data_IF_459998342926
#
_entry.id   IF_459998342926
#
_cell.length_a   1.000
_cell.length_b   1.000
_cell.length_c   1.000
_cell.angle_alpha   90.00
_cell.angle_beta   90.00
_cell.angle_gamma   90.00
#
_symmetry.space_group_name_H-M   'P 1'
#
loop_
_entity.id
_entity.type
_entity.pdbx_description
1 polymer ?
#
# COMPACT_ATOMS: atom_id res chain seq x y z
N UNK A 1 9.54 15.91 -2.75
CA UNK A 1 9.38 14.89 -3.30
C UNK A 1 8.89 13.55 -2.34
N UNK A 2 8.02 12.84 -2.84
CA UNK A 2 7.50 11.85 -2.59
C UNK A 2 8.36 10.82 -2.25
N UNK A 3 7.48 10.21 -0.93
CA UNK A 3 8.19 9.06 -0.44
C UNK A 3 7.39 8.25 -0.17
N UNK A 4 7.78 6.55 -0.69
CA UNK A 4 7.01 5.51 -0.46
C UNK A 4 7.82 4.84 0.56
N UNK A 5 7.00 4.03 1.56
CA UNK A 5 7.00 2.93 2.50
C UNK A 5 7.59 1.63 1.69
N UNK A 6 8.17 0.84 1.83
CA UNK A 6 8.31 -0.57 1.28
C UNK A 6 9.19 -1.35 2.37
N UNK A 7 9.28 -2.35 2.54
CA UNK A 7 9.99 -3.63 3.28
C UNK A 7 10.25 -2.72 4.13
N UNK A 8 9.89 -2.06 5.32
CA UNK A 8 9.86 -1.72 6.64
C UNK A 8 10.58 0.01 6.35
N UNK A 9 10.80 0.45 5.45
CA UNK A 9 11.75 1.16 5.21
C UNK A 9 11.00 2.70 4.48
N UNK A 10 11.40 3.72 4.29
CA UNK A 10 11.02 4.83 3.73
C UNK A 10 11.79 5.19 2.74
N UNK A 11 11.69 5.25 1.63
CA UNK A 11 12.49 5.50 0.30
C UNK A 11 11.79 6.55 -0.47
N UNK A 12 12.59 7.10 -1.37
CA UNK A 12 12.07 8.11 -2.62
C UNK A 12 11.76 7.31 -3.48
N UNK A 13 10.63 8.47 -3.92
CA UNK A 13 9.68 7.96 -5.18
C UNK A 13 10.45 6.44 -6.26
N UNK A 14 11.78 7.17 -6.86
CA UNK A 14 12.35 7.10 -7.73
C UNK A 14 13.55 5.66 -7.58
N UNK A 15 13.28 5.54 -5.94
CA UNK A 15 14.21 4.08 -5.27
C UNK A 15 13.71 3.04 -5.21
N UNK A 16 11.92 3.29 -4.65
CA UNK A 16 10.83 2.46 -4.69
C UNK A 16 10.68 0.85 -5.30
N UNK A 17 10.94 0.13 -5.74
CA UNK A 17 11.23 -0.91 -6.32
C UNK A 17 10.47 -2.44 -5.93
N UNK A 18 10.00 -3.27 -6.48
CA UNK A 18 9.83 -4.35 -6.12
C UNK A 18 10.29 -5.46 -7.13
N UNK A 19 10.28 -7.15 -6.76
CA UNK A 19 10.82 -7.71 -7.91
C UNK A 19 10.24 -8.10 -8.79
N UNK A 20 10.83 -7.77 -10.06
CA UNK A 20 10.00 -8.75 -11.64
C UNK A 20 9.52 -9.99 -11.35
N UNK A 21 9.97 -10.70 -10.24
CA UNK A 21 9.72 -11.89 -9.93
C UNK A 21 8.17 -12.22 -8.41
N UNK A 22 8.43 -11.00 -8.18
CA UNK A 22 6.91 -11.03 -7.22
C UNK A 22 5.96 -11.24 -7.78
N UNK A 23 4.86 -11.62 -6.68
CA UNK A 23 3.79 -12.95 -7.16
C UNK A 23 3.01 -11.90 -7.53
N UNK A 24 2.47 -10.85 -6.70
CA UNK A 24 1.82 -9.58 -6.73
C UNK A 24 1.63 -9.00 -8.41
N UNK A 25 3.18 -9.20 -8.11
CA UNK A 25 3.40 -8.74 -10.10
C UNK A 25 2.89 -9.31 -10.86
N UNK A 26 2.99 -10.80 -11.11
CA UNK A 26 3.54 -11.74 -11.84
C UNK A 26 2.20 -12.32 -12.39
N UNK A 27 0.81 -12.23 -10.86
CA UNK A 27 0.06 -13.35 -10.84
C UNK A 27 -1.07 -12.15 -10.42
N UNK A 28 -1.10 -11.00 -10.31
CA UNK A 28 -1.88 -10.03 -9.72
C UNK A 28 -2.50 -10.75 -8.33
N UNK A 29 -1.34 -11.33 -7.96
CA UNK A 29 -1.81 -11.59 -6.31
C UNK A 29 -1.53 -11.27 -5.53
N UNK A 30 -2.39 -9.94 -4.86
CA UNK A 30 -1.93 -8.85 -4.55
C UNK A 30 -3.48 -8.15 -3.84
N UNK A 31 -3.04 -7.48 -3.18
CA UNK A 31 -4.22 -6.59 -2.09
C UNK A 31 -3.75 -5.14 -2.11
N UNK A 32 -4.70 -4.20 -2.79
CA UNK A 32 -4.55 -2.76 -2.74
C UNK A 32 -5.84 -2.19 -1.80
N UNK A 33 -5.28 -0.91 -1.08
CA UNK A 33 -6.36 -0.61 -0.37
C UNK A 33 -5.96 1.63 -0.87
N UNK A 34 -7.06 2.11 -0.87
CA UNK A 34 -6.77 3.42 -0.72
C UNK A 34 -7.81 4.34 0.35
N UNK A 35 -7.23 5.38 0.68
CA UNK A 35 -7.39 6.21 1.80
C UNK A 35 -6.95 8.02 1.29
N UNK A 36 -8.09 8.92 0.79
CA UNK A 36 -7.99 10.40 1.37
C UNK A 36 -7.57 10.65 2.40
N UNK A 37 -6.57 11.86 2.36
CA UNK A 37 -6.35 12.29 3.65
C UNK A 37 -6.83 13.64 3.45
N UNK A 38 -7.98 14.47 4.19
CA UNK A 38 -7.99 15.90 4.40
C UNK A 38 -8.06 16.43 5.63
N UNK A 39 -7.80 17.67 5.69
CA UNK A 39 -6.88 18.53 7.12
C UNK A 39 -6.28 17.41 7.84
N UNK A 40 -5.15 16.76 6.91
CA UNK A 40 -4.28 16.16 8.17
C UNK A 40 -4.81 14.51 8.76
N UNK A 41 -6.13 14.26 8.42
CA UNK A 41 -7.16 13.32 8.38
C UNK A 41 -7.37 12.20 7.32
N UNK A 42 -6.98 10.95 8.05
CA UNK A 42 -6.95 9.63 6.72
C UNK A 42 -9.01 9.52 6.97
N UNK A 43 -9.54 9.56 6.14
CA UNK A 43 -11.04 9.32 5.86
C UNK A 43 -11.10 7.92 6.13
N UNK A 44 -12.01 7.17 6.42
CA UNK A 44 -12.64 6.30 7.30
C UNK A 44 -11.87 5.23 7.03
N UNK A 45 -10.25 5.34 7.49
CA UNK A 45 -9.32 4.75 7.73
C UNK A 45 -9.94 3.24 8.42
N UNK A 46 -10.38 3.19 9.58
CA UNK A 46 -11.03 1.77 10.15
C UNK A 46 -11.79 1.10 9.20
N UNK A 47 -12.24 1.59 8.46
CA UNK A 47 -13.09 0.75 7.66
C UNK A 47 -12.68 -0.03 6.44
N UNK A 48 -11.30 0.88 5.70
CA UNK A 48 -10.50 0.34 4.94
C UNK A 48 -9.69 -0.49 5.21
N UNK A 49 -9.22 -0.55 6.84
CA UNK A 49 -8.45 -1.61 7.70
C UNK A 49 -9.14 -2.80 7.68
N UNK A 50 -10.39 -2.44 8.42
CA UNK A 50 -10.96 -4.01 8.40
C UNK A 50 -11.27 -4.37 6.91
N UNK A 51 -11.77 -4.36 5.54
CA UNK A 51 -11.62 -4.42 4.62
C UNK A 51 -10.50 -5.27 4.11
N UNK A 52 -9.55 -4.61 4.29
CA UNK A 52 -7.77 -4.91 4.01
C UNK A 52 -8.02 -6.07 4.78
N UNK A 53 -8.08 -6.66 6.44
CA UNK A 53 -7.93 -8.03 7.42
C UNK A 53 -9.17 -9.23 6.27
N UNK A 54 -10.18 -8.87 6.15
CA UNK A 54 -10.68 -9.60 5.39
C UNK A 54 -10.94 -10.16 3.85
N UNK A 55 -9.54 -9.20 3.32
CA UNK A 55 -9.38 -9.63 2.12
C UNK A 55 -8.11 -10.57 1.54
N UNK A 56 -7.20 -10.31 3.33
CA UNK A 56 -6.28 -11.43 3.42
C UNK A 56 -6.47 -12.70 3.54
N UNK A 57 -7.88 -13.50 4.06
CA UNK A 57 -7.87 -14.93 4.42
C UNK A 57 -9.34 -15.36 2.93
#
# INVERSE_FOLDING_TARGET
MRQVYINGEFKKEDDAKVSVFDRGLLFSDSLYEVTSVINGKLIDFNNHMKRLDRSMT
#
